data_IF_837946699804
#
_entry.id   IF_837946699804
#
_cell.length_a   1.000
_cell.length_b   1.000
_cell.length_c   1.000
_cell.angle_alpha   90.00
_cell.angle_beta   90.00
_cell.angle_gamma   90.00
#
_symmetry.space_group_name_H-M   'P 1'
#
loop_
_entity.id
_entity.type
_entity.pdbx_description
1 polymer ?
#
# COMPACT_ATOMS: atom_id res chain seq x y z
N UNK A 1 -12.61 17.32 -4.28
CA UNK A 1 -13.16 16.51 -3.44
C UNK A 1 -12.56 15.10 -3.84
N UNK A 2 -11.67 14.21 -3.13
CA UNK A 2 -11.09 13.30 -3.97
C UNK A 2 -12.04 11.97 -3.53
N UNK A 3 -12.04 11.09 -4.44
CA UNK A 3 -12.47 9.84 -4.41
C UNK A 3 -12.26 9.15 -3.41
N UNK A 4 -13.96 8.63 -2.82
CA UNK A 4 -13.60 8.01 -1.20
C UNK A 4 -14.54 6.50 -1.58
N UNK A 5 -13.22 5.34 -1.67
CA UNK A 5 -13.43 4.20 -1.79
C UNK A 5 -14.47 3.78 -0.65
N UNK A 6 -14.50 4.27 0.83
CA UNK A 6 -15.25 3.33 1.42
C UNK A 6 -16.79 4.21 1.63
N UNK A 7 -17.10 4.91 0.76
CA UNK A 7 -18.52 5.89 0.03
C UNK A 7 -19.24 4.07 -0.14
N UNK A 8 -20.52 3.82 0.76
CA UNK A 8 -21.31 2.91 -0.06
C UNK A 8 -21.86 2.98 -1.57
N UNK A 9 -21.49 3.65 -1.75
CA UNK A 9 -22.98 4.39 -3.38
C UNK A 9 -21.44 3.98 -4.44
N UNK A 10 -19.82 4.19 -4.19
CA UNK A 10 -18.62 3.55 -4.76
C UNK A 10 -18.75 2.29 -4.72
N UNK A 11 -18.98 1.59 -3.83
CA UNK A 11 -18.62 0.40 -3.29
C UNK A 11 -19.74 -0.76 -4.05
N UNK A 12 -20.87 -0.26 -3.69
CA UNK A 12 -22.30 -0.54 -4.59
C UNK A 12 -21.53 -0.08 -6.30
N UNK A 13 -21.27 0.26 -7.00
CA UNK A 13 -20.78 0.46 -8.24
C UNK A 13 -19.78 -0.09 -8.23
N UNK A 14 -18.82 -0.34 -7.66
CA UNK A 14 -17.11 -0.78 -7.72
C UNK A 14 -18.14 -2.85 -7.52
N UNK A 15 -18.54 -3.30 -7.01
CA UNK A 15 -19.04 -4.53 -7.04
C UNK A 15 -19.66 -4.77 -8.24
N UNK A 16 -20.51 -3.99 -8.56
CA UNK A 16 -21.29 -4.40 -9.81
C UNK A 16 -20.29 -4.25 -11.21
N UNK A 17 -19.26 -3.47 -11.31
CA UNK A 17 -18.45 -2.97 -12.19
C UNK A 17 -17.25 -4.66 -12.02
N UNK A 18 -16.97 -5.30 -10.93
CA UNK A 18 -16.48 -6.19 -10.52
C UNK A 18 -16.79 -7.50 -11.37
N UNK A 19 -18.25 -7.41 -11.37
CA UNK A 19 -19.10 -8.70 -11.84
C UNK A 19 -19.34 -8.48 -13.51
N UNK A 20 -19.09 -7.44 -13.76
CA UNK A 20 -19.14 -7.20 -15.42
C UNK A 20 -17.94 -7.53 -15.83
N UNK A 21 -16.65 -7.32 -15.36
CA UNK A 21 -15.71 -7.22 -15.64
C UNK A 21 -14.94 -8.69 -15.74
N UNK A 22 -15.35 -9.48 -14.53
CA UNK A 22 -15.36 -11.15 -14.54
C UNK A 22 -15.76 -11.98 -15.82
N UNK A 23 -16.58 -11.36 -16.82
CA UNK A 23 -16.78 -11.78 -17.73
C UNK A 23 -15.66 -11.45 -19.06
N UNK A 24 -14.75 -10.76 -19.11
CA UNK A 24 -13.56 -9.74 -19.83
C UNK A 24 -12.17 -10.84 -19.50
N UNK A 25 -12.37 -11.25 -18.83
CA UNK A 25 -10.64 -11.79 -18.22
C UNK A 25 -10.12 -12.48 -19.63
N UNK A 26 -8.79 -11.88 -19.53
CA UNK A 26 -7.86 -12.50 -20.45
C UNK A 26 -7.10 -13.82 -20.04
N UNK A 27 -6.36 -14.04 -21.31
CA UNK A 27 -5.30 -15.09 -20.92
C UNK A 27 -4.35 -14.34 -21.06
N UNK A 28 -3.36 -14.52 -19.51
CA UNK A 28 -2.26 -13.76 -18.81
C UNK A 28 -1.14 -15.10 -19.06
N UNK A 29 -1.11 -16.43 -19.05
CA UNK A 29 -0.68 -17.02 -18.83
C UNK A 29 0.86 -16.80 -19.26
N UNK A 30 1.75 -16.75 -18.62
CA UNK A 30 3.51 -16.44 -18.81
C UNK A 30 3.94 -15.47 -19.09
N UNK A 31 2.82 -14.11 -18.40
CA UNK A 31 3.31 -12.89 -17.70
C UNK A 31 3.55 -12.54 -16.52
N UNK A 32 5.05 -12.34 -16.57
CA UNK A 32 5.69 -12.05 -15.52
C UNK A 32 5.31 -10.25 -14.71
N UNK A 33 5.04 -10.44 -13.74
CA UNK A 33 4.91 -9.40 -12.67
C UNK A 33 5.93 -9.31 -11.94
N UNK A 34 6.68 -7.96 -12.62
CA UNK A 34 7.92 -7.20 -12.21
C UNK A 34 7.68 -6.56 -10.52
N UNK A 35 7.62 -7.11 -9.82
CA UNK A 35 6.94 -6.33 -8.28
C UNK A 35 8.09 -5.34 -8.12
N UNK A 36 7.12 -4.09 -8.23
CA UNK A 36 8.12 -2.62 -7.80
C UNK A 36 8.32 -2.99 -6.61
N UNK A 37 7.85 -3.66 -5.76
CA UNK A 37 8.40 -3.75 -4.50
C UNK A 37 8.25 -4.73 -3.51
N UNK A 38 8.98 -5.11 -2.66
CA UNK A 38 9.15 -6.04 -2.23
C UNK A 38 7.55 -6.33 -1.23
N UNK A 39 7.17 -5.37 -0.76
CA UNK A 39 6.07 -5.26 -0.24
C UNK A 39 4.73 -5.88 -1.26
N UNK A 40 4.71 -5.47 -2.67
CA UNK A 40 3.81 -5.94 -3.56
C UNK A 40 4.40 -7.34 -3.91
N UNK A 41 5.26 -8.07 -3.88
CA UNK A 41 5.99 -9.27 -4.07
C UNK A 41 4.89 -10.76 -2.85
N UNK A 42 5.58 -10.23 -1.32
CA UNK A 42 5.06 -10.76 -0.40
C UNK A 42 3.77 -10.50 -0.41
N UNK A 43 2.50 -9.69 -0.70
CA UNK A 43 1.42 -9.49 -1.01
C UNK A 43 0.81 -10.11 -1.91
N UNK A 44 1.05 -10.34 -3.07
CA UNK A 44 1.14 -10.64 -4.54
C UNK A 44 0.17 -12.35 -4.27
N UNK A 45 0.89 -13.07 -3.49
CA UNK A 45 0.41 -14.45 -2.83
C UNK A 45 -0.82 -14.36 -2.20
N UNK A 46 -1.89 -13.60 -1.70
CA UNK A 46 -2.47 -13.27 -1.41
C UNK A 46 -4.05 -12.58 -2.24
N UNK A 47 -3.10 -12.29 -3.40
CA UNK A 47 -4.50 -11.56 -4.24
C UNK A 47 -5.41 -12.26 -5.09
N UNK A 48 -6.33 -13.64 -4.44
CA UNK A 48 -6.85 -13.99 -5.34
C UNK A 48 -8.26 -13.34 -6.04
N UNK A 49 -8.68 -13.76 -7.42
CA UNK A 49 -9.68 -13.06 -7.78
C UNK A 49 -10.65 -13.37 -6.86
N UNK A 50 -11.17 -14.79 -6.27
CA UNK A 50 -12.32 -15.20 -5.69
C UNK A 50 -12.25 -14.13 -4.28
N UNK A 51 -11.31 -13.44 -3.72
CA UNK A 51 -11.48 -12.61 -2.73
C UNK A 51 -11.54 -10.96 -3.18
N UNK A 52 -11.57 -10.70 -4.24
CA UNK A 52 -12.18 -9.18 -5.30
C UNK A 52 -13.66 -9.38 -4.41
N UNK A 53 -13.56 -7.74 -4.00
CA UNK A 53 -14.95 -7.05 -3.79
C UNK A 53 -15.47 -6.20 -4.16
N UNK A 54 -14.75 -5.46 -5.10
CA UNK A 54 -15.09 -4.73 -5.99
C UNK A 54 -13.78 -3.79 -7.25
N UNK A 55 -14.33 -3.09 -7.84
CA UNK A 55 -13.36 -2.70 -9.21
C UNK A 55 -13.81 -1.32 -9.43
N UNK A 56 -13.09 -0.07 -8.26
CA UNK A 56 -13.19 1.51 -8.06
C UNK A 56 -12.54 1.72 -9.80
N UNK A 57 -13.28 2.56 -10.55
CA UNK A 57 -12.95 3.17 -11.44
C UNK A 57 -13.41 4.98 -11.80
N UNK A 58 -12.64 5.73 -11.42
CA UNK A 58 -12.52 6.90 -10.89
C UNK A 58 -11.98 7.91 -11.34
N UNK A 59 -11.79 9.11 -11.73
CA UNK A 59 -10.84 10.47 -12.31
C UNK A 59 -10.68 11.02 -11.19
N UNK A 60 -9.63 11.38 -11.38
CA UNK A 60 -8.78 11.90 -9.99
C UNK A 60 -7.28 12.78 -10.70
N UNK A 61 -6.86 14.04 -10.63
CA UNK A 61 -5.64 14.53 -11.00
C UNK A 61 -5.12 14.29 -12.54
N UNK A 62 -6.03 14.67 -13.00
CA UNK A 62 -6.32 14.35 -14.85
C UNK A 62 -6.22 13.47 -15.19
N UNK A 63 -6.30 12.06 -14.90
CA UNK A 63 -6.61 10.95 -15.38
C UNK A 63 -7.64 10.16 -14.92
N UNK A 64 -7.47 8.80 -15.27
CA UNK A 64 -7.94 8.16 -14.72
C UNK A 64 -7.64 6.54 -14.05
N UNK A 65 -8.27 6.33 -12.40
CA UNK A 65 -7.39 5.36 -11.56
C UNK A 65 -8.40 4.44 -12.06
N UNK A 66 -7.79 2.97 -11.96
CA UNK A 66 -8.76 1.45 -11.60
C UNK A 66 -8.01 1.03 -10.46
N UNK A 67 -9.07 0.62 -9.93
CA UNK A 67 -8.28 -0.28 -8.44
C UNK A 67 -9.57 -1.19 -7.93
N UNK A 68 -8.44 -2.98 -7.72
CA UNK A 68 -9.16 -4.11 -7.48
C UNK A 68 -9.45 -4.05 -5.87
N UNK A 69 -10.24 -3.97 -5.15
CA UNK A 69 -10.75 -3.61 -3.61
C UNK A 69 -10.79 -5.19 -3.39
N UNK A 70 -10.05 -5.58 -2.50
CA UNK A 70 -10.21 -7.24 -1.67
C UNK A 70 -10.85 -7.15 -0.17
N UNK A 71 -11.48 -8.02 -0.24
CA UNK A 71 -11.49 -8.84 1.31
C UNK A 71 -11.59 -10.03 2.31
N UNK A 72 -11.44 -10.05 3.44
CA UNK A 72 -11.01 -11.28 4.16
C UNK A 72 -9.18 -11.45 4.06
N UNK A 73 -8.93 -10.20 3.58
CA UNK A 73 -7.09 -10.76 3.48
C UNK A 73 -6.39 -10.53 5.04
N UNK A 74 -5.51 -11.06 5.19
CA UNK A 74 -5.12 -10.87 6.59
C UNK A 74 -4.46 -9.31 6.42
N UNK A 75 -4.41 -9.44 7.94
CA UNK A 75 -3.64 -7.85 8.67
C UNK A 75 -2.03 -7.60 7.74
N UNK A 76 -1.64 -6.31 7.41
CA UNK A 76 -0.36 -6.32 6.57
C UNK A 76 -0.81 -6.85 4.89
N UNK A 77 -1.75 -7.37 4.45
CA UNK A 77 -1.69 -7.37 3.07
C UNK A 77 -2.63 -5.93 2.39
N UNK A 78 -1.93 -5.41 2.17
CA UNK A 78 -2.60 -4.27 0.69
C UNK A 78 -4.15 -4.77 0.40
N UNK A 79 -5.24 -3.99 0.92
CA UNK A 79 -6.66 -4.54 0.44
C UNK A 79 -7.24 -3.79 -1.36
N UNK A 80 -6.19 -2.38 -1.19
CA UNK A 80 -6.80 -2.24 -2.94
C UNK A 80 -5.38 -2.24 -3.52
N UNK A 81 -5.37 -2.54 -4.84
CA UNK A 81 -4.08 -2.41 -5.33
C UNK A 81 -4.97 -2.07 -6.97
N UNK A 82 -4.01 -1.45 -7.63
CA UNK A 82 -4.59 -0.34 -9.17
C UNK A 82 -3.60 0.60 -9.56
N UNK A 83 -3.34 1.42 -10.56
CA UNK A 83 -2.97 2.39 -11.17
C UNK A 83 -2.72 3.14 -10.06
N UNK A 84 -0.52 3.35 -9.76
CA UNK A 84 -0.23 4.31 -8.82
C UNK A 84 -0.72 5.80 -9.63
N UNK A 85 -0.44 5.59 -10.90
CA UNK A 85 -0.13 6.85 -11.55
C UNK A 85 -1.85 6.95 -12.43
N UNK A 86 -2.05 7.84 -12.89
CA UNK A 86 -3.53 8.16 -13.46
C UNK A 86 -3.31 7.53 -14.92
N UNK A 87 -3.81 6.76 -15.75
CA UNK A 87 -3.88 6.74 -17.56
C UNK A 87 -4.97 7.96 -18.06
N UNK A 88 -5.02 8.26 -18.94
CA UNK A 88 -5.24 9.24 -20.41
C UNK A 88 -6.75 8.42 -20.33
N UNK A 89 -7.21 7.60 -20.49
CA UNK A 89 -8.66 7.23 -21.05
C UNK A 89 -9.50 6.12 -19.61
N UNK A 90 -10.70 6.33 -19.80
CA UNK A 90 -11.10 5.43 -19.11
C UNK A 90 -11.50 3.89 -19.60
N UNK A 91 -10.74 4.11 -20.51
CA UNK A 91 -10.63 2.78 -21.47
C UNK A 91 -9.11 1.79 -20.97
N UNK A 92 -8.16 2.83 -21.20
CA UNK A 92 -7.06 2.05 -20.80
C UNK A 92 -6.71 1.98 -19.40
N UNK A 93 -8.08 2.40 -18.14
CA UNK A 93 -7.78 2.21 -16.97
C UNK A 93 -9.00 0.66 -16.94
N UNK A 94 -9.98 -0.21 -17.44
CA UNK A 94 -10.41 -0.41 -17.36
C UNK A 94 -9.72 -2.24 -17.96
N UNK A 95 -9.01 -1.89 -19.27
CA UNK A 95 -7.73 -2.29 -19.51
C UNK A 95 -6.99 -2.84 -18.48
N UNK A 96 -6.28 -1.99 -17.94
CA UNK A 96 -5.19 -2.40 -16.68
C UNK A 96 -5.57 -3.04 -15.65
N UNK A 97 -7.62 -3.04 -15.53
CA UNK A 97 -7.81 -3.74 -14.39
C UNK A 97 -8.44 -4.97 -14.69
N UNK A 98 -8.73 -5.10 -15.96
CA UNK A 98 -8.93 -6.59 -16.43
C UNK A 98 -7.68 -7.60 -16.58
N UNK A 99 -6.17 -7.17 -17.13
CA UNK A 99 -5.09 -7.65 -16.63
C UNK A 99 -4.68 -8.02 -15.67
N UNK A 100 -4.89 -7.49 -14.17
CA UNK A 100 -4.81 -7.49 -13.19
C UNK A 100 -5.47 -8.43 -12.41
N UNK A 101 -6.75 -8.78 -12.95
CA UNK A 101 -7.77 -9.42 -12.09
C UNK A 101 -7.25 -10.84 -12.75
N UNK A 102 -7.22 -10.97 -14.41
CA UNK A 102 -6.60 -11.91 -14.91
C UNK A 102 -5.73 -12.72 -14.18
N UNK A 103 -4.55 -11.87 -13.76
CA UNK A 103 -3.63 -12.55 -13.04
C UNK A 103 -3.99 -13.09 -11.65
N UNK A 104 -4.76 -11.90 -10.84
CA UNK A 104 -5.14 -12.59 -9.61
C UNK A 104 -6.74 -14.10 -10.06
N UNK A 105 -7.10 -14.28 -11.04
CA UNK A 105 -7.75 -15.29 -10.97
C UNK A 105 -6.62 -16.78 -11.15
N UNK A 106 -5.77 -16.08 -12.17
CA UNK A 106 -4.40 -17.24 -11.79
C UNK A 106 -3.92 -17.54 -10.43
N UNK A 107 -4.43 -17.02 -9.64
CA UNK A 107 -4.16 -17.16 -8.04
C UNK A 107 -5.05 -17.91 -7.33
N UNK A 108 -6.04 -18.23 -8.09
CA UNK A 108 -7.56 -18.58 -7.01
C UNK A 108 -7.06 -20.18 -6.98
N UNK A 109 -6.78 -20.97 -7.84
CA UNK A 109 -6.16 -22.28 -7.39
C UNK A 109 -4.93 -22.81 -6.90
N UNK A 110 -4.18 -21.71 -6.13
CA UNK A 110 -2.91 -21.66 -5.39
C UNK A 110 -3.18 -21.65 -4.13
N UNK A 111 -3.14 -22.07 -3.76
CA UNK A 111 -3.21 -22.17 -2.04
C UNK A 111 -2.59 -20.87 -1.23
N UNK A 112 -3.00 -19.53 -1.02
CA UNK A 112 -2.17 -18.51 -0.03
C UNK A 112 -1.09 -19.08 0.83
N UNK A 113 -0.02 -18.37 0.78
CA UNK A 113 0.93 -18.98 2.29
C UNK A 113 0.51 -18.70 3.30
N UNK A 114 0.98 -19.14 4.60
CA UNK A 114 0.36 -19.25 5.52
C UNK A 114 0.42 -17.69 6.37
N UNK A 115 -0.25 -16.87 6.92
CA UNK A 115 -0.38 -15.67 7.48
C UNK A 115 0.21 -15.83 8.43
N UNK A 116 0.58 -16.98 9.41
CA UNK A 116 1.70 -16.83 10.75
C UNK A 116 3.16 -16.80 10.01
N UNK A 117 3.61 -17.38 9.35
CA UNK A 117 5.24 -17.50 8.87
C UNK A 117 5.24 -16.72 7.41
N UNK A 118 4.51 -15.89 6.36
CA UNK A 118 4.43 -15.03 5.17
C UNK A 118 5.69 -13.59 5.53
N UNK A 119 6.40 -13.96 4.88
CA UNK A 119 7.23 -12.06 5.46
C UNK A 119 6.48 -11.52 4.65
N UNK A 120 6.47 -9.82 5.61
CA UNK A 120 5.67 -8.91 5.18
C UNK A 120 6.98 -7.90 5.50
N UNK A 121 6.43 -6.95 4.91
CA UNK A 121 7.60 -5.68 4.29
C UNK A 121 6.37 -4.42 4.63
N UNK A 122 7.29 -3.64 5.81
CA UNK A 122 6.41 -2.14 5.29
C UNK A 122 7.22 -0.83 4.44
N UNK A 123 6.69 -0.33 3.71
CA UNK A 123 7.65 0.72 2.94
C UNK A 123 7.34 2.27 4.31
N UNK A 124 8.88 2.24 4.48
CA UNK A 124 9.04 3.66 5.25
C UNK A 124 9.68 4.18 4.47
N UNK A 125 9.14 5.52 3.44
CA UNK A 125 9.81 6.30 2.69
C UNK A 125 10.50 5.39 1.66
N UNK A 126 11.74 5.58 1.33
CA UNK A 126 12.70 4.65 0.35
C UNK A 126 13.09 3.34 0.94
N UNK A 127 12.70 3.31 2.03
CA UNK A 127 13.29 1.75 2.72
C UNK A 127 12.37 1.23 3.19
N UNK A 128 12.33 -0.20 2.91
CA UNK A 128 11.60 -1.33 3.33
C UNK A 128 11.94 -2.21 4.47
N UNK A 129 11.14 -1.89 5.90
CA UNK A 129 11.50 -2.59 7.00
C UNK A 129 10.85 -4.47 6.99
N UNK A 130 11.57 -5.16 7.25
CA UNK A 130 10.71 -6.64 7.14
C UNK A 130 10.23 -6.40 8.53
N UNK A 131 9.17 -6.69 8.55
CA UNK A 131 7.93 -6.81 9.43
C UNK A 131 7.93 -8.48 10.32
N UNK A 132 8.32 -8.88 11.32
CA UNK A 132 7.95 -10.40 11.90
C UNK A 132 6.57 -10.65 12.45
N UNK A 133 5.95 -11.46 11.49
CA UNK A 133 4.61 -11.91 11.37
C UNK A 133 4.26 -12.39 12.93
N UNK A 134 4.80 -12.56 13.64
CA UNK A 134 4.06 -12.85 15.18
C UNK A 134 4.33 -11.72 16.27
N UNK A 135 4.68 -10.65 15.94
CA UNK A 135 4.99 -9.81 16.48
C UNK A 135 3.90 -8.61 15.73
N UNK A 136 3.76 -8.49 14.26
CA UNK A 136 2.72 -8.60 13.71
C UNK A 136 1.22 -8.83 14.46
N UNK A 137 0.85 -10.13 14.09
CA UNK A 137 0.00 -10.60 14.88
C UNK A 137 -0.27 -10.28 16.77
N UNK A 138 0.73 -10.77 17.60
CA UNK A 138 0.52 -9.61 19.01
C UNK A 138 0.01 -7.95 18.77
N UNK A 139 0.31 -7.32 17.81
CA UNK A 139 0.05 -5.77 17.78
C UNK A 139 -1.63 -6.00 16.97
N UNK A 140 -2.10 -6.93 16.03
CA UNK A 140 -3.30 -6.94 15.79
C UNK A 140 -4.22 -7.68 17.14
N UNK A 141 -3.68 -8.34 17.44
CA UNK A 141 -4.96 -9.05 19.01
C UNK A 141 -4.72 -7.70 19.61
N UNK A 142 -4.34 -6.60 19.86
CA UNK A 142 -4.10 -5.74 20.84
C UNK A 142 -4.65 -4.11 20.36
N UNK A 143 -5.24 -4.09 18.71
CA UNK A 143 -5.90 -3.27 18.36
C UNK A 143 -7.47 -3.19 19.02
N UNK A 144 -7.98 -3.63 19.02
CA UNK A 144 -9.77 -3.36 20.03
C UNK A 144 -9.31 -3.44 21.45
N UNK A 145 -8.29 -3.26 21.88
CA UNK A 145 -8.13 -2.59 23.19
C UNK A 145 -7.61 -0.99 23.80
N UNK A 146 -6.66 -0.69 22.55
CA UNK A 146 -6.42 0.44 22.87
C UNK A 146 -6.86 1.48 22.44
N UNK A 147 -6.47 2.47 23.17
CA UNK A 147 -7.42 3.57 23.05
C UNK A 147 -7.02 5.17 21.78
N UNK A 148 -6.04 4.68 21.32
CA UNK A 148 -5.30 5.59 19.91
C UNK A 148 -5.88 4.74 18.44
N UNK A 149 -5.97 5.99 17.78
CA UNK A 149 -6.36 5.54 16.25
C UNK A 149 -5.04 5.02 14.99
N UNK A 150 -5.44 5.10 13.81
CA UNK A 150 -4.45 5.30 13.18
C UNK A 150 -3.84 6.99 12.69
N UNK A 151 -4.39 7.51 12.89
CA UNK A 151 -3.59 9.16 12.86
C UNK A 151 -2.50 9.32 13.86
N UNK A 152 -2.60 8.68 14.98
CA UNK A 152 -1.83 8.39 15.98
C UNK A 152 -0.44 8.01 15.80
N UNK A 153 -0.86 6.58 15.01
CA UNK A 153 0.06 5.61 14.67
C UNK A 153 0.96 6.42 13.39
N UNK A 154 0.46 7.49 12.75
CA UNK A 154 1.09 7.95 11.72
C UNK A 154 1.80 8.82 12.46
N UNK A 155 1.85 9.76 13.79
CA UNK A 155 2.40 11.02 14.03
C UNK A 155 3.39 10.21 14.54
N UNK A 156 3.69 9.11 15.47
CA UNK A 156 4.73 8.54 16.19
C UNK A 156 5.40 7.82 15.35
N UNK A 157 5.15 7.51 13.74
CA UNK A 157 6.09 7.23 12.44
C UNK A 157 6.69 8.50 12.28
N UNK A 158 5.76 9.72 11.96
CA UNK A 158 6.33 10.79 11.88
C UNK A 158 7.68 11.32 12.52
N UNK A 159 7.93 10.97 13.77
CA UNK A 159 8.72 11.26 14.69
C UNK A 159 10.20 10.57 14.56
N UNK A 160 9.58 9.31 14.78
CA UNK A 160 10.60 7.98 14.51
C UNK A 160 11.29 8.33 13.14
N UNK A 161 10.69 9.14 12.24
CA UNK A 161 11.62 9.72 10.80
C UNK A 161 12.50 10.51 11.27
N UNK A 162 11.85 11.93 11.92
CA UNK A 162 12.71 12.70 11.90
C UNK A 162 14.42 12.21 13.35
N UNK A 163 13.75 11.37 13.95
CA UNK A 163 14.68 10.75 14.54
C UNK A 163 16.06 10.02 13.80
N UNK A 164 15.09 8.87 12.59
CA UNK A 164 16.18 8.09 12.13
C UNK A 164 17.04 9.08 11.02
N UNK A 165 16.45 10.18 10.34
CA UNK A 165 16.82 10.51 9.21
C UNK A 165 16.63 12.51 9.13
N UNK A 166 16.78 13.00 10.45
CA UNK A 166 16.53 14.16 10.58
C UNK A 166 15.54 15.22 9.78
N UNK A 167 14.40 14.88 9.73
CA UNK A 167 13.39 15.18 9.27
C UNK A 167 13.46 15.12 7.36
N UNK A 168 14.38 14.03 7.22
CA UNK A 168 14.81 13.60 5.77
C UNK A 168 13.72 12.57 5.16
N UNK A 169 13.35 11.72 4.27
CA UNK A 169 13.02 10.72 3.91
C UNK A 169 13.98 9.22 5.23
N UNK A 170 13.46 8.35 4.91
CA UNK A 170 14.21 7.51 5.25
C UNK A 170 14.58 6.68 4.55
N UNK A 171 16.26 6.64 4.70
CA UNK A 171 16.67 5.65 3.62
C UNK A 171 17.44 4.60 4.00
N UNK A 172 17.96 3.45 3.51
CA UNK A 172 18.87 2.65 3.49
C UNK A 172 19.96 2.99 4.33
N UNK A 173 20.98 4.19 4.38
CA UNK A 173 21.76 4.69 4.25
C UNK A 173 21.91 5.51 6.20
N UNK A 174 20.50 6.16 5.93
CA UNK A 174 19.81 6.30 7.30
C UNK A 174 19.45 5.66 8.19
N UNK A 175 18.87 4.50 8.05
CA UNK A 175 18.71 3.16 8.53
C UNK A 175 19.49 2.14 9.17
N UNK A 176 20.54 2.46 8.50
CA UNK A 176 21.71 1.59 8.99
C UNK A 176 22.36 2.72 9.63
N UNK A 177 22.98 3.83 9.29
CA UNK A 177 23.72 4.68 10.64
C UNK A 177 22.42 4.73 11.75
N UNK A 178 21.51 4.74 11.93
CA UNK A 178 20.53 4.52 13.02
C UNK A 178 20.88 3.62 14.28
N UNK A 179 21.19 4.18 15.01
CA UNK A 179 21.21 3.47 16.56
C UNK A 179 20.45 2.16 16.66
N UNK A 180 20.32 0.67 17.23
CA UNK A 180 20.15 -0.39 17.14
C UNK A 180 18.60 -0.63 17.96
N UNK A 181 18.60 0.29 19.13
CA UNK A 181 17.37 0.56 19.66
C UNK A 181 16.49 1.44 19.29
N UNK A 182 16.91 2.36 18.24
CA UNK A 182 15.58 3.42 17.23
C UNK A 182 15.41 2.44 15.99
N UNK A 183 15.48 1.58 15.43
CA UNK A 183 15.65 0.92 14.26
C UNK A 183 14.48 -0.72 14.79
N UNK A 184 14.60 -0.88 15.93
CA UNK A 184 14.08 -1.98 16.83
C UNK A 184 12.86 -0.93 17.40
N UNK A 185 12.87 0.22 17.49
CA UNK A 185 11.41 0.45 18.25
C UNK A 185 10.51 0.98 16.48
N UNK A 186 11.26 1.33 15.55
CA UNK A 186 10.87 1.75 14.29
C UNK A 186 10.24 0.21 13.73
N UNK A 187 10.42 -0.74 13.59
CA UNK A 187 10.40 -2.08 13.72
C UNK A 187 9.00 -2.37 14.12
N UNK A 188 8.93 -1.94 15.77
CA UNK A 188 7.98 -2.65 16.11
C UNK A 188 6.73 -1.77 15.72
N UNK A 189 6.91 -0.26 15.39
CA UNK A 189 5.96 0.94 14.72
C UNK A 189 5.47 0.56 13.54
N UNK A 190 6.29 0.04 12.92
CA UNK A 190 5.99 -0.59 11.33
C UNK A 190 5.17 -1.74 11.31
N UNK A 191 5.35 -2.66 12.44
CA UNK A 191 4.06 -3.70 13.17
C UNK A 191 3.23 -3.10 13.54
N UNK A 192 2.88 -2.14 14.42
CA UNK A 192 1.85 -1.83 14.93
C UNK A 192 0.61 -0.88 13.65
N UNK A 193 1.54 -0.15 12.63
CA UNK A 193 0.87 0.63 11.57
C UNK A 193 0.22 -0.47 10.65
N UNK A 194 0.79 -1.51 10.40
CA UNK A 194 0.26 -2.99 9.39
C UNK A 194 -0.66 -3.29 9.82
N UNK A 195 -1.13 -2.93 11.56
CA UNK A 195 -2.80 -3.57 12.55
C UNK A 195 -3.28 -2.73 11.97
N UNK A 196 -3.08 -1.24 12.24
CA UNK A 196 -4.24 -0.38 11.61
C UNK A 196 -4.41 -0.01 10.31
N UNK A 197 -3.80 -0.79 9.52
CA UNK A 197 -4.06 -1.45 8.35
C UNK A 197 -3.30 -0.06 6.69
N UNK A 198 -2.31 0.53 7.76
CA UNK A 198 -1.20 1.73 7.34
C UNK A 198 -0.17 0.36 6.66
N UNK A 199 0.13 0.59 5.46
CA UNK A 199 1.14 -0.08 4.53
C UNK A 199 2.78 0.25 4.48
N UNK A 200 2.51 1.31 3.82
CA UNK A 200 3.30 2.24 3.64
C UNK A 200 3.49 3.96 4.51
N UNK A 201 4.53 5.06 4.66
CA UNK A 201 4.61 5.95 4.97
C UNK A 201 5.41 6.54 4.18
N UNK A 202 5.12 7.86 3.18
CA UNK A 202 6.01 8.75 2.49
C UNK A 202 6.49 9.72 2.64
N UNK A 203 7.55 10.40 2.73
CA UNK A 203 7.37 11.43 3.23
C UNK A 203 6.83 12.65 2.35
N UNK A 204 6.38 13.68 2.42
CA UNK A 204 5.39 14.93 1.95
C UNK A 204 6.10 16.36 2.73
N UNK A 205 7.42 17.01 1.70
CA UNK A 205 7.45 17.80 2.34
C UNK A 205 6.76 19.21 2.58
N UNK A 206 6.58 19.52 3.45
CA UNK A 206 5.98 20.71 3.66
C UNK A 206 6.14 21.72 2.23
N UNK A 207 5.41 22.35 1.96
CA UNK A 207 5.30 23.19 0.51
C UNK A 207 5.87 24.51 0.75
N UNK A 208 6.54 24.77 2.06
CA UNK A 208 7.36 26.13 1.91
C UNK A 208 8.98 25.68 1.44
N UNK A 209 9.52 24.23 1.71
CA UNK A 209 10.71 23.61 1.34
C UNK A 209 11.00 24.00 -0.17
N UNK A 210 9.93 23.89 -1.23
CA UNK A 210 9.99 24.33 -2.68
C UNK A 210 10.15 26.06 -2.77
N UNK A 211 9.78 26.50 -2.24
CA UNK A 211 9.80 28.17 -2.40
C UNK A 211 11.44 28.65 -2.16
N UNK A 212 11.94 27.90 -0.85
CA UNK A 212 13.26 27.96 -0.07
C UNK A 212 14.29 27.70 -1.28
N UNK A 213 14.37 26.62 -1.62
CA UNK A 213 15.10 25.96 -3.16
C UNK A 213 15.07 27.03 -4.10
N UNK A 214 14.11 27.29 -4.48
CA UNK A 214 13.83 28.29 -5.93
C UNK A 214 14.38 29.72 -5.63
N UNK A 215 14.56 29.94 -4.35
CA UNK A 215 15.52 31.29 -4.04
C UNK A 215 16.75 31.34 -3.78
N UNK A 216 17.53 31.04 -4.40
CA UNK A 216 18.86 31.43 -4.83
C UNK A 216 19.64 32.01 -6.26
N UNK A 217 18.96 32.46 -6.49
CA UNK A 217 20.18 33.54 -7.75
C UNK A 217 21.12 34.09 -7.40
N UNK A 218 23.12 33.26 -7.67
CA UNK A 218 23.62 34.23 -7.96
C UNK A 218 23.81 35.43 -7.07
N UNK A 219 25.26 35.24 -5.83
CA UNK A 219 25.96 36.57 -6.19
C UNK A 219 27.47 35.43 -6.19
N UNK A 220 28.20 36.38 -7.79
CA UNK A 220 29.18 36.46 -8.14
C UNK A 220 29.42 37.11 -9.02
#
# INVERSE_FOLDING_TARGET
MGYKHSNPQNRAKAASLLRQLKGQLVDVTGVRVEALSNVYAAAEAYWQLSKAAGVHLYQEGGGWHADLEFKGLPHGIPRIVGTPEPVATRAEAIESVVEMMSMCAQRDNVPPPDPATGLRWFRFDEHQIPVDPRMLQHFVSRVPEVAFDADHIRKELDVLRADISGDAPVTADAWEAAEFQLRYDASRMCCAAMAFGIMQMSYDPPADLDLALAAAPGMH
#
